data_IF_692936636427
#
_entry.id   IF_692936636427
#
_cell.length_a   1.000
_cell.length_b   1.000
_cell.length_c   1.000
_cell.angle_alpha   90.00
_cell.angle_beta   90.00
_cell.angle_gamma   90.00
#
_symmetry.space_group_name_H-M   'P 1'
#
loop_
_entity.id
_entity.type
_entity.pdbx_description
1 polymer ?
#
# COMPACT_ATOMS: atom_id res chain seq x y z
N UNK A 1 6.75 -3.71 14.34
CA UNK A 1 7.79 -2.22 14.33
C UNK A 1 6.67 -0.79 14.30
N UNK A 2 6.75 -0.27 15.03
CA UNK A 2 6.06 1.65 14.81
C UNK A 2 6.67 2.61 13.85
N UNK A 3 6.44 2.88 13.25
CA UNK A 3 7.43 4.41 12.82
C UNK A 3 5.99 4.99 12.90
N UNK A 4 6.85 6.74 13.01
CA UNK A 4 6.01 8.01 13.09
C UNK A 4 5.71 8.13 11.95
N UNK A 5 4.12 8.54 11.40
CA UNK A 5 3.96 8.93 10.45
C UNK A 5 2.78 9.85 10.35
N UNK A 6 2.45 10.78 9.38
CA UNK A 6 1.83 11.85 9.60
C UNK A 6 0.68 12.12 8.65
N UNK A 7 -0.68 12.31 9.34
CA UNK A 7 -2.10 11.76 8.53
C UNK A 7 -2.11 13.47 8.44
N UNK A 8 -2.78 13.96 6.84
CA UNK A 8 -3.11 15.34 6.90
C UNK A 8 -4.10 15.05 6.47
N UNK A 9 -5.64 16.17 7.61
CA UNK A 9 -6.54 16.43 7.54
C UNK A 9 -7.11 17.74 7.49
N UNK A 10 -7.71 18.36 6.19
CA UNK A 10 -8.06 19.27 5.98
C UNK A 10 -7.30 20.64 6.31
N UNK A 11 -5.82 20.46 5.45
CA UNK A 11 -4.91 20.78 5.49
C UNK A 11 -3.67 21.59 6.59
N UNK A 12 -4.50 20.38 7.55
CA UNK A 12 -3.91 20.50 9.26
C UNK A 12 -3.09 18.94 9.18
N UNK A 13 -1.89 19.06 9.99
CA UNK A 13 -0.67 17.57 10.13
C UNK A 13 -1.05 16.95 11.31
N UNK A 14 -1.65 16.02 11.17
CA UNK A 14 -1.61 15.09 12.85
C UNK A 14 -0.57 14.21 12.74
N UNK A 15 -0.06 14.01 14.03
CA UNK A 15 1.39 13.55 14.39
C UNK A 15 0.77 11.78 15.00
N UNK A 16 1.47 10.74 14.45
CA UNK A 16 0.78 9.31 14.35
C UNK A 16 1.55 8.29 14.46
N UNK A 17 1.34 6.93 15.31
CA UNK A 17 2.30 6.23 14.48
C UNK A 17 1.95 5.02 13.96
N UNK A 18 2.28 4.44 12.78
CA UNK A 18 1.81 3.38 12.37
C UNK A 18 2.67 2.07 12.51
N UNK A 19 1.53 1.18 13.27
CA UNK A 19 2.20 -0.16 13.28
C UNK A 19 2.74 -1.68 12.04
N UNK A 20 3.55 -1.46 11.47
CA UNK A 20 4.01 -2.01 10.29
C UNK A 20 3.93 -3.89 10.57
N UNK A 21 3.01 -4.10 10.26
CA UNK A 21 2.26 -5.62 10.10
C UNK A 21 1.80 -6.38 9.14
N UNK A 22 3.10 -7.17 8.77
CA UNK A 22 2.54 -7.86 7.92
C UNK A 22 1.80 -9.36 8.18
N UNK A 23 1.43 -9.60 8.67
CA UNK A 23 0.48 -10.43 9.41
C UNK A 23 -0.66 -10.09 9.29
N UNK A 24 -1.19 -8.30 9.38
CA UNK A 24 -2.49 -8.11 8.87
C UNK A 24 -2.80 -7.74 7.49
N UNK A 25 -4.21 -8.57 7.17
CA UNK A 25 -4.72 -8.37 5.94
C UNK A 25 -5.35 -6.83 5.49
N UNK A 26 -5.13 -5.94 6.38
CA UNK A 26 -5.82 -4.69 5.74
C UNK A 26 -4.46 -3.72 6.24
N UNK A 27 -5.76 -2.32 6.08
CA UNK A 27 -5.01 -1.31 6.54
C UNK A 27 -6.04 -0.36 7.46
N UNK A 28 -6.09 -0.36 8.62
CA UNK A 28 -6.44 0.49 9.25
C UNK A 28 -6.31 1.57 10.41
N UNK A 29 -7.24 2.18 10.53
CA UNK A 29 -6.54 3.20 11.64
C UNK A 29 -8.20 3.14 12.93
N UNK A 30 -7.29 3.91 14.19
CA UNK A 30 -8.41 3.47 15.73
C UNK A 30 -9.71 4.54 15.15
N UNK A 31 -10.54 4.08 16.04
CA UNK A 31 -11.78 4.84 15.75
C UNK A 31 -12.02 6.26 16.60
N UNK A 32 -11.00 5.66 18.03
CA UNK A 32 -10.31 6.60 18.84
C UNK A 32 -10.20 8.05 18.49
N UNK A 33 -8.99 7.25 17.58
CA UNK A 33 -7.63 8.62 16.92
C UNK A 33 -8.64 9.39 16.18
N UNK A 34 -9.12 8.70 15.02
CA UNK A 34 -10.51 8.79 13.95
C UNK A 34 -11.50 10.08 14.42
N UNK A 35 -11.70 9.67 15.64
CA UNK A 35 -13.08 11.02 16.84
C UNK A 35 -11.90 11.73 17.06
N UNK A 36 -11.10 11.61 18.11
CA UNK A 36 -10.22 12.53 18.89
C UNK A 36 -9.68 14.06 17.22
N UNK A 37 -9.14 13.34 16.31
CA UNK A 37 -8.74 13.86 15.40
C UNK A 37 -9.68 14.74 14.51
N UNK A 38 -11.26 14.55 14.66
CA UNK A 38 -12.38 14.72 13.59
C UNK A 38 -12.12 14.32 12.51
N UNK A 39 -11.56 13.46 11.79
CA UNK A 39 -11.03 12.85 10.63
C UNK A 39 -12.19 12.33 9.69
N UNK A 40 -12.69 13.08 8.76
CA UNK A 40 -13.81 12.38 8.02
C UNK A 40 -13.44 10.77 7.43
N UNK A 41 -14.70 10.80 7.80
CA UNK A 41 -15.05 8.96 7.16
C UNK A 41 -15.97 8.82 6.35
N UNK A 42 -16.17 7.48 5.65
CA UNK A 42 -17.45 7.36 4.63
C UNK A 42 -17.86 5.99 5.16
N UNK A 43 -19.46 5.47 4.77
CA UNK A 43 -19.79 4.23 4.88
C UNK A 43 -19.04 3.64 3.64
N UNK A 44 -18.70 2.39 4.11
CA UNK A 44 -18.65 0.92 3.33
C UNK A 44 -20.31 0.85 2.81
N UNK A 45 -19.96 0.79 1.33
CA UNK A 45 -20.98 -0.13 0.44
C UNK A 45 -21.46 -1.40 1.13
N UNK A 46 -20.35 -1.93 1.44
CA UNK A 46 -20.61 -3.61 1.61
C UNK A 46 -19.81 -3.42 3.03
N UNK A 47 -20.25 -3.70 4.36
CA UNK A 47 -19.50 -4.12 5.55
C UNK A 47 -19.15 -4.96 5.55
N UNK A 48 -17.48 -5.10 6.34
CA UNK A 48 -16.77 -6.40 6.42
C UNK A 48 -16.59 -6.87 7.30
N UNK A 49 -17.06 -7.98 7.66
CA UNK A 49 -17.29 -9.15 8.89
C UNK A 49 -15.73 -9.09 9.15
N UNK A 50 -15.07 -8.87 10.60
CA UNK A 50 -13.82 -9.32 11.00
C UNK A 50 -13.65 -10.54 11.54
N UNK A 51 -13.20 -11.57 11.56
CA UNK A 51 -12.83 -12.40 12.22
C UNK A 51 -11.39 -12.73 13.17
N UNK A 52 -11.06 -13.24 14.06
CA UNK A 52 -9.94 -13.63 14.59
C UNK A 52 -9.25 -14.68 14.08
N UNK A 53 -8.28 -15.26 14.14
CA UNK A 53 -7.35 -16.00 13.28
C UNK A 53 -7.75 -17.23 13.60
N UNK A 54 -8.45 -17.35 14.97
CA UNK A 54 -9.16 -18.42 15.81
C UNK A 54 -10.72 -18.63 14.89
N UNK A 55 -10.92 -17.67 14.14
CA UNK A 55 -12.49 -17.99 13.72
C UNK A 55 -13.52 -17.50 14.19
N UNK A 56 -13.48 -16.57 15.46
CA UNK A 56 -14.05 -16.04 16.27
C UNK A 56 -14.42 -14.50 16.09
N UNK A 57 -15.60 -14.21 16.33
CA UNK A 57 -16.14 -13.25 15.95
C UNK A 57 -15.48 -12.03 16.84
N UNK A 58 -14.74 -10.55 15.46
CA UNK A 58 -13.53 -9.26 16.72
C UNK A 58 -14.76 -9.21 17.78
N UNK A 59 -14.46 -8.98 18.86
CA UNK A 59 -15.77 -8.36 19.94
C UNK A 59 -15.94 -6.94 19.27
N UNK A 60 -15.61 -6.49 18.32
CA UNK A 60 -15.19 -4.98 17.83
C UNK A 60 -16.41 -4.69 16.85
N UNK A 61 -16.51 -5.75 15.84
CA UNK A 61 -18.03 -6.13 15.10
C UNK A 61 -17.38 -5.64 13.40
N UNK A 62 -18.73 -5.44 12.90
CA UNK A 62 -18.16 -5.60 11.62
C UNK A 62 -17.86 -4.24 10.94
N UNK A 63 -16.99 -3.70 10.47
CA UNK A 63 -16.54 -3.26 9.75
C UNK A 63 -16.94 -2.09 8.59
N UNK A 64 -17.43 -0.92 9.09
CA UNK A 64 -18.35 -0.37 8.36
C UNK A 64 -17.87 1.70 7.91
N UNK A 65 -16.90 1.41 8.03
CA UNK A 65 -16.31 2.59 7.51
C UNK A 65 -15.13 3.17 7.54
N UNK A 66 -14.89 3.98 6.50
CA UNK A 66 -13.52 4.30 5.67
C UNK A 66 -13.02 5.21 6.04
N UNK A 67 -11.51 5.03 5.54
CA UNK A 67 -11.22 6.94 5.67
C UNK A 67 -10.30 6.72 4.23
N UNK A 68 -9.99 7.99 3.46
CA UNK A 68 -9.08 8.18 2.45
C UNK A 68 -7.83 9.38 2.82
N UNK A 69 -6.99 8.83 3.30
CA UNK A 69 -5.85 10.03 4.02
C UNK A 69 -4.61 9.67 3.30
N UNK A 70 -4.12 11.45 2.86
CA UNK A 70 -3.10 11.12 2.68
C UNK A 70 -1.06 10.94 4.12
N UNK A 71 -0.65 10.12 3.44
CA UNK A 71 0.07 9.72 4.96
C UNK A 71 1.18 9.96 4.52
N UNK A 72 2.27 11.15 5.17
CA UNK A 72 3.15 11.67 5.03
C UNK A 72 4.75 10.64 6.23
N UNK A 73 5.26 10.35 4.84
CA UNK A 73 6.10 9.04 5.64
C UNK A 73 7.57 9.62 5.17
N UNK A 74 8.27 10.14 6.47
CA UNK A 74 9.87 10.94 5.79
C UNK A 74 9.13 12.39 4.98
N UNK A 75 9.52 12.52 3.93
CA UNK A 75 9.39 13.69 2.44
C UNK A 75 8.54 13.34 1.72
N UNK A 76 8.07 11.70 2.06
CA UNK A 76 7.01 11.37 0.97
C UNK A 76 5.54 11.10 1.37
N UNK A 77 4.40 11.77 0.74
CA UNK A 77 3.36 11.50 0.83
C UNK A 77 2.56 10.86 -0.18
N UNK A 78 1.90 9.85 0.54
CA UNK A 78 0.61 8.72 -0.10
C UNK A 78 -0.20 8.28 0.08
N UNK A 79 -1.24 8.55 -0.72
CA UNK A 79 -2.69 7.91 -0.57
C UNK A 79 -3.08 6.63 0.46
N UNK A 80 -3.60 6.69 1.54
CA UNK A 80 -4.32 5.37 2.02
C UNK A 80 -5.32 5.40 1.93
N UNK A 81 -6.31 4.31 1.65
CA UNK A 81 -7.41 3.90 2.22
C UNK A 81 -7.14 3.25 2.98
N UNK A 82 -7.96 3.11 4.67
CA UNK A 82 -7.90 3.14 5.69
C UNK A 82 -9.48 2.52 6.52
N UNK A 83 -9.32 1.72 6.91
CA UNK A 83 -10.72 0.53 7.17
C UNK A 83 -10.66 0.94 8.83
N UNK A 84 -11.82 1.92 9.14
CA UNK A 84 -11.79 2.45 10.72
C UNK A 84 -12.25 1.22 11.65
N UNK A 85 -11.57 1.02 12.41
CA UNK A 85 -11.78 -0.57 13.62
C UNK A 85 -11.29 0.33 14.94
N UNK A 86 -11.43 -0.79 15.94
CA UNK A 86 -10.81 -0.36 17.47
C UNK A 86 -9.67 -0.93 17.25
N UNK A 87 -8.44 -0.22 17.17
CA UNK A 87 -7.14 -0.96 17.07
C UNK A 87 -6.50 -0.70 18.76
N UNK A 88 -6.77 -0.85 19.79
CA UNK A 88 -6.38 -1.18 21.46
C UNK A 88 -5.46 0.39 21.31
N UNK A 89 -4.31 0.04 21.52
CA UNK A 89 -3.28 0.80 21.44
C UNK A 89 -2.39 1.73 20.36
N UNK A 90 -2.82 1.04 18.97
CA UNK A 90 -2.19 1.57 18.09
C UNK A 90 -2.70 2.75 16.94
N UNK A 91 -2.48 3.25 16.76
CA UNK A 91 -3.09 4.74 15.64
C UNK A 91 -3.56 4.03 14.09
N UNK A 92 -2.41 3.54 13.85
CA UNK A 92 -3.23 2.84 12.32
C UNK A 92 -1.84 1.36 12.44
N UNK A 93 -2.54 0.76 11.74
CA UNK A 93 -2.10 -0.41 11.14
C UNK A 93 -1.70 -0.69 9.70
N UNK A 94 -0.35 -0.81 9.06
CA UNK A 94 -0.53 -0.93 7.38
C UNK A 94 -0.05 -2.41 7.47
N UNK A 95 -0.79 -3.03 6.97
CA UNK A 95 -0.73 -4.28 6.83
C UNK A 95 -0.16 -4.60 5.24
N UNK A 96 -0.25 -6.39 4.80
CA UNK A 96 0.27 -6.87 3.71
C UNK A 96 -0.06 -6.08 2.82
N UNK A 97 -1.39 -5.70 2.51
CA UNK A 97 -1.55 -5.26 1.24
C UNK A 97 -1.07 -3.87 0.62
N UNK A 98 -0.53 -2.90 1.92
CA UNK A 98 -0.13 -1.72 1.82
C UNK A 98 1.53 -1.91 1.76
N UNK A 99 2.30 -2.97 1.93
CA UNK A 99 3.21 -3.16 2.29
C UNK A 99 3.85 -3.61 0.62
N UNK A 100 3.34 -4.91 -0.02
CA UNK A 100 2.89 -5.23 -1.30
C UNK A 100 2.46 -4.15 -2.09
N UNK A 101 2.06 -3.23 -1.82
CA UNK A 101 1.41 -2.06 -3.01
C UNK A 101 2.47 -0.66 -2.63
N UNK A 102 3.46 -0.95 -1.70
CA UNK A 102 4.19 0.60 -1.96
C UNK A 102 5.82 -0.36 -1.34
N UNK A 103 6.02 -1.16 -1.33
CA UNK A 103 7.12 -1.91 -1.25
C UNK A 103 8.36 -1.44 -1.11
N UNK A 104 7.91 -1.05 -0.10
CA UNK A 104 9.32 0.27 1.03
C UNK A 104 10.43 -0.48 1.20
N UNK A 105 11.33 0.59 1.54
CA UNK A 105 12.73 0.32 1.57
C UNK A 105 12.32 0.15 3.17
N UNK A 106 12.47 -1.11 4.15
CA UNK A 106 12.45 -0.76 5.72
C UNK A 106 13.73 -1.86 6.40
N UNK A 107 14.49 -0.94 6.81
CA UNK A 107 15.49 -0.65 7.65
C UNK A 107 14.68 -1.47 9.38
N UNK A 108 14.58 -2.48 9.55
CA UNK A 108 14.45 -3.01 10.73
C UNK A 108 15.20 -2.84 11.96
N UNK A 109 16.52 -3.04 11.29
CA UNK A 109 17.68 -2.77 12.55
C UNK A 109 17.67 -1.27 13.03
N UNK A 110 17.35 -0.27 12.24
CA UNK A 110 16.90 1.40 12.47
C UNK A 110 15.53 2.09 12.95
N UNK A 111 15.05 0.79 12.36
CA UNK A 111 13.45 1.18 12.57
C UNK A 111 12.75 2.05 11.81
N UNK A 112 13.38 2.34 10.60
CA UNK A 112 13.57 3.37 9.37
C UNK A 112 12.40 2.74 8.05
N UNK A 113 11.65 3.84 7.47
CA UNK A 113 10.76 3.06 6.38
C UNK A 113 10.91 4.31 5.17
N UNK A 114 11.16 4.13 4.00
CA UNK A 114 11.83 4.94 2.53
C UNK A 114 10.73 4.50 1.79
N UNK A 115 9.73 5.52 1.05
CA UNK A 115 8.74 5.18 0.22
C UNK A 115 9.77 5.22 -0.92
N UNK A 116 9.94 4.33 -1.80
CA UNK A 116 10.24 4.77 -3.18
C UNK A 116 9.69 5.39 -4.41
N UNK A 117 10.60 6.07 -4.99
CA UNK A 117 9.91 6.96 -6.15
C UNK A 117 9.38 6.81 -7.27
N UNK A 118 8.42 6.31 -7.62
CA UNK A 118 7.95 5.65 -9.14
C UNK A 118 8.52 6.99 -10.19
N UNK A 119 9.59 6.94 -11.10
CA UNK A 119 9.42 7.58 -11.95
C UNK A 119 8.56 6.98 -13.04
N UNK A 120 8.26 8.06 -14.15
CA UNK A 120 8.00 7.30 -15.42
C UNK A 120 8.31 6.02 -16.09
N UNK A 121 9.82 6.07 -16.16
CA UNK A 121 10.91 5.25 -16.82
C UNK A 121 10.73 3.84 -15.80
N UNK A 122 10.64 3.88 -14.25
CA UNK A 122 10.25 2.94 -13.38
C UNK A 122 9.02 2.04 -13.29
N UNK A 123 7.81 2.66 -13.80
CA UNK A 123 6.07 2.42 -14.02
C UNK A 123 6.11 1.48 -15.41
N UNK A 124 7.14 2.20 -16.28
CA UNK A 124 7.29 1.73 -17.69
C UNK A 124 8.10 0.51 -17.98
N UNK A 125 9.52 0.54 -17.04
CA UNK A 125 9.90 -0.70 -16.70
C UNK A 125 9.37 -2.23 -16.46
N UNK A 126 8.74 -1.70 -15.06
CA UNK A 126 7.51 -2.81 -14.35
C UNK A 126 6.82 -3.35 -15.26
N UNK A 127 6.50 -2.45 -16.10
CA UNK A 127 5.06 -2.76 -16.87
C UNK A 127 5.61 -3.67 -18.43
N UNK A 128 6.49 -3.47 -18.37
CA UNK A 128 7.73 -4.26 -19.98
C UNK A 128 8.00 -6.10 -18.70
N UNK A 129 8.23 -5.72 -17.57
CA UNK A 129 8.84 -7.13 -17.06
C UNK A 129 7.78 -8.19 -16.72
N UNK A 130 6.51 -7.77 -16.01
CA UNK A 130 5.04 -8.25 -16.23
C UNK A 130 4.44 -8.87 -17.66
N UNK A 131 4.79 -8.36 -18.85
CA UNK A 131 4.23 -8.95 -19.96
C UNK A 131 5.66 -9.26 -21.05
N UNK A 132 6.19 -10.25 -20.56
CA UNK A 132 7.18 -10.40 -21.67
C UNK A 132 6.44 -11.80 -22.18
N UNK A 133 5.53 -11.42 -23.09
CA UNK A 133 5.34 -12.38 -24.22
C UNK A 133 6.18 -13.07 -24.97
N UNK A 134 6.91 -14.39 -25.28
CA UNK A 134 8.25 -14.25 -26.34
C UNK A 134 7.88 -13.35 -27.44
N UNK A 135 8.93 -12.70 -27.72
CA UNK A 135 8.97 -11.74 -29.15
C UNK A 135 8.23 -12.19 -30.26
N UNK A 136 8.57 -13.92 -30.70
CA UNK A 136 7.69 -14.36 -32.07
C UNK A 136 6.27 -14.00 -31.50
N UNK A 137 5.62 -14.43 -30.04
CA UNK A 137 4.43 -13.71 -29.74
C UNK A 137 3.62 -12.73 -29.98
N UNK A 138 4.63 -11.99 -29.84
CA UNK A 138 4.45 -10.06 -30.09
C UNK A 138 4.37 -9.49 -31.51
N UNK A 139 5.13 -10.58 -32.47
CA UNK A 139 5.45 -10.28 -33.72
C UNK A 139 4.38 -10.99 -34.84
N UNK A 140 3.17 -9.90 -36.00
CA UNK A 140 3.15 -11.45 -36.96
C UNK A 140 4.52 -12.41 -37.64
N UNK A 141 3.94 -13.40 -38.03
CA UNK A 141 4.22 -14.59 -38.47
C UNK A 141 5.16 -14.25 -39.70
N UNK A 142 4.86 -13.25 -40.26
CA UNK A 142 5.38 -12.91 -41.64
C UNK A 142 6.86 -12.52 -41.43
N UNK A 143 7.17 -11.91 -39.58
CA UNK A 143 8.53 -11.39 -39.63
C UNK A 143 9.37 -11.76 -38.87
N UNK A 144 8.97 -13.12 -38.54
CA UNK A 144 9.54 -14.24 -38.03
C UNK A 144 10.78 -14.54 -38.01
N UNK A 145 11.05 -14.44 -39.82
CA UNK A 145 12.83 -14.74 -40.06
C UNK A 145 13.55 -13.53 -39.92
N UNK A 146 12.96 -12.63 -39.77
CA UNK A 146 13.63 -11.29 -39.33
C UNK A 146 13.70 -10.87 -38.04
N UNK A 147 13.49 -12.13 -36.75
CA UNK A 147 13.02 -11.81 -35.24
C UNK A 147 14.91 -11.00 -34.52
N UNK A 148 16.04 -11.42 -35.03
CA UNK A 148 17.42 -11.49 -34.78
C UNK A 148 17.74 -9.79 -35.08
N UNK A 149 17.01 -9.35 -36.36
CA UNK A 149 17.25 -7.71 -36.09
C UNK A 149 16.32 -6.88 -35.14
N UNK A 150 15.87 -7.65 -34.17
CA UNK A 150 15.17 -6.54 -32.78
C UNK A 150 15.34 -7.46 -32.07
N UNK A 151 16.72 -8.25 -31.68
CA UNK A 151 17.44 -8.58 -30.41
C UNK A 151 18.90 -7.81 -30.88
N UNK A 152 19.05 -6.46 -30.25
CA UNK A 152 19.91 -5.99 -29.52
C UNK A 152 20.93 -6.41 -29.01
N UNK A 153 21.84 -6.54 -30.15
CA UNK A 153 23.01 -7.47 -29.50
C UNK A 153 24.01 -6.01 -28.87
N UNK A 154 23.94 -6.07 -27.48
CA UNK A 154 24.96 -4.87 -26.74
C UNK A 154 26.10 -5.12 -27.44
N UNK A 155 26.67 -3.65 -28.50
CA UNK A 155 28.01 -3.50 -28.64
C UNK A 155 28.89 -3.72 -27.44
N UNK A 156 29.55 -4.70 -28.11
CA UNK A 156 31.44 -4.40 -26.82
C UNK A 156 32.04 -3.16 -26.73
#
# INVERSE_FOLDING_TARGET
MRIPVQVKVYGQTVLSNALIDSGAEGKFIDSKFVAKHRIPVRKLVKPIPVHNVDGTPNQNGTITHYTLRPLLFGNKLTMAFLLVTSLGKEDIILGLPWLKQRNPLINWKEGTISIRRTTTATSLAQRTTKTIKPLKNSIPARYHNFIHLFEKKAAE
#
